data_IF_628783578647
#
_entry.id   IF_628783578647
#
_cell.length_a   1.000
_cell.length_b   1.000
_cell.length_c   1.000
_cell.angle_alpha   90.00
_cell.angle_beta   90.00
_cell.angle_gamma   90.00
#
_symmetry.space_group_name_H-M   'P 1'
#
loop_
_entity.id
_entity.type
_entity.pdbx_description
1 polymer ?
#
# COMPACT_ATOMS: atom_id res chain seq x y z
N UNK A 1 -25.85 19.93 -1.92
CA UNK A 1 -24.07 19.95 -1.46
C UNK A 1 -23.37 19.13 -1.91
N UNK A 2 -22.69 19.11 -2.88
CA UNK A 2 -21.86 17.60 -2.79
C UNK A 2 -21.10 17.20 -1.61
N UNK A 3 -21.24 16.15 -1.76
CA UNK A 3 -20.61 15.45 -0.67
C UNK A 3 -18.99 15.15 -1.12
N UNK A 4 -19.07 15.27 -2.81
CA UNK A 4 -17.72 14.97 -3.36
C UNK A 4 -16.70 16.03 -3.12
N UNK A 5 -16.62 17.30 -2.80
CA UNK A 5 -16.29 18.61 -2.71
C UNK A 5 -15.04 18.23 -1.06
N UNK A 6 -15.46 17.86 -0.46
CA UNK A 6 -14.65 17.76 1.02
C UNK A 6 -13.34 16.76 0.95
N UNK A 7 -13.63 15.76 0.47
CA UNK A 7 -12.79 14.44 -0.42
C UNK A 7 -11.81 14.87 -1.29
N UNK A 8 -12.19 15.83 -2.46
CA UNK A 8 -11.29 16.39 -3.42
C UNK A 8 -10.50 17.57 -2.22
N UNK A 9 -10.73 18.20 -1.54
CA UNK A 9 -9.87 18.95 -0.47
C UNK A 9 -8.62 18.73 0.30
N UNK A 10 -8.36 17.52 0.62
CA UNK A 10 -7.81 16.73 1.61
C UNK A 10 -6.67 15.91 0.78
N UNK A 11 -6.95 15.49 0.16
CA UNK A 11 -7.07 14.44 -0.65
C UNK A 11 -5.94 14.55 -1.60
N UNK A 12 -5.61 15.23 -2.36
CA UNK A 12 -4.97 15.53 -3.37
C UNK A 12 -3.69 16.34 -2.16
N UNK A 13 -3.60 17.27 -1.11
CA UNK A 13 -2.61 17.13 -0.11
C UNK A 13 -2.04 16.27 0.94
N UNK A 14 -2.49 14.98 0.95
CA UNK A 14 -2.10 13.95 1.49
C UNK A 14 -1.18 12.86 0.46
N UNK A 15 -1.52 12.72 -0.75
CA UNK A 15 -0.89 12.30 -1.98
C UNK A 15 0.57 12.55 -2.40
N UNK A 16 -0.28 14.60 -2.06
CA UNK A 16 1.33 15.18 -2.91
C UNK A 16 2.50 15.28 -1.23
N UNK A 17 1.86 15.18 -0.51
CA UNK A 17 3.23 14.58 0.49
C UNK A 17 3.60 13.61 0.61
N UNK A 18 3.17 12.39 0.32
CA UNK A 18 3.88 10.96 -0.12
C UNK A 18 4.42 10.61 -1.46
N UNK A 19 4.26 11.23 -2.25
CA UNK A 19 4.75 11.45 -3.55
C UNK A 19 6.56 12.60 -2.86
N UNK A 20 5.88 13.57 -2.37
CA UNK A 20 7.63 14.29 -1.84
C UNK A 20 8.46 13.40 -0.96
N UNK A 21 7.84 12.71 0.33
CA UNK A 21 8.50 11.72 0.69
C UNK A 21 9.02 10.45 0.04
N UNK A 22 8.12 9.84 -1.11
CA UNK A 22 8.85 8.83 -1.87
C UNK A 22 9.57 9.19 -2.80
N UNK A 23 9.90 10.34 -3.35
CA UNK A 23 11.50 10.82 -3.87
C UNK A 23 12.62 11.31 -2.67
N UNK A 24 12.33 11.70 -2.28
CA UNK A 24 13.35 12.00 -0.90
C UNK A 24 13.64 10.65 -0.14
N UNK A 25 13.15 10.02 0.12
CA UNK A 25 13.83 8.31 0.45
C UNK A 25 14.64 7.79 -0.96
N UNK A 26 14.02 7.66 -2.04
CA UNK A 26 14.81 7.14 -3.54
C UNK A 26 16.29 8.13 -3.65
N UNK A 27 16.12 9.77 -3.45
CA UNK A 27 17.38 10.72 -3.17
C UNK A 27 18.01 10.57 -2.48
N UNK A 28 17.67 9.63 -1.13
CA UNK A 28 18.51 9.42 -0.21
C UNK A 28 19.78 8.57 0.00
N UNK A 29 19.01 7.58 -1.03
CA UNK A 29 20.12 6.04 -1.37
C UNK A 29 20.31 6.35 -2.78
N UNK A 30 20.32 7.11 -3.34
CA UNK A 30 21.63 6.98 -4.82
C UNK A 30 21.79 8.83 -5.10
N UNK A 31 22.63 8.37 -6.04
CA UNK A 31 23.68 9.96 -6.18
C UNK A 31 23.76 10.55 -7.82
N UNK A 32 22.48 10.82 -7.53
CA UNK A 32 22.20 12.13 -8.73
C UNK A 32 20.77 11.68 -8.91
N UNK A 33 20.80 13.42 -9.93
CA UNK A 33 19.39 13.64 -10.01
C UNK A 33 19.14 13.83 -11.54
N UNK A 34 18.55 13.80 -12.62
CA UNK A 34 17.76 14.11 -13.94
C UNK A 34 16.37 14.10 -13.76
N UNK A 35 16.13 14.31 -14.97
CA UNK A 35 14.01 14.34 -15.54
C UNK A 35 14.44 13.26 -16.82
N UNK A 36 12.96 12.72 -16.87
CA UNK A 36 12.91 11.69 -18.04
C UNK A 36 11.34 12.50 -18.55
N UNK A 37 11.21 12.70 -19.65
CA UNK A 37 10.08 12.75 -20.18
C UNK A 37 9.44 11.19 -20.76
N UNK A 38 10.31 10.39 -20.95
CA UNK A 38 9.81 8.88 -21.70
C UNK A 38 10.18 8.20 -20.10
N UNK A 39 8.77 7.01 -20.03
CA UNK A 39 9.25 5.81 -19.40
C UNK A 39 8.73 4.79 -20.65
N UNK A 40 9.81 3.49 -20.42
CA UNK A 40 9.24 1.95 -20.22
C UNK A 40 8.95 1.23 -18.62
N UNK A 41 7.75 0.79 -18.67
CA UNK A 41 7.53 0.36 -17.14
C UNK A 41 6.97 -1.26 -17.35
N UNK A 42 7.55 -1.82 -16.57
CA UNK A 42 7.56 -2.76 -16.45
C UNK A 42 6.62 -3.53 -15.88
N UNK A 43 6.13 -4.93 -15.23
CA UNK A 43 5.07 -5.16 -14.25
C UNK A 43 5.59 -6.79 -14.19
N UNK A 44 5.76 -7.57 -13.06
CA UNK A 44 5.69 -8.62 -12.21
C UNK A 44 4.47 -9.12 -11.54
N UNK A 45 3.50 -10.31 -10.98
CA UNK A 45 3.25 -10.63 -10.25
C UNK A 45 1.40 -10.54 -11.23
N UNK A 46 0.27 -11.42 -10.23
CA UNK A 46 -0.68 -11.59 -10.93
C UNK A 46 -1.79 -10.86 -11.71
N UNK A 47 -1.80 -9.78 -11.45
CA UNK A 47 -2.92 -8.26 -11.75
C UNK A 47 -1.66 -7.29 -12.30
N UNK A 48 -0.10 -7.77 -12.98
CA UNK A 48 0.23 -7.15 -13.47
C UNK A 48 0.09 -6.44 -14.90
N UNK A 49 -0.36 -7.54 -15.48
CA UNK A 49 -0.42 -7.06 -16.89
C UNK A 49 -2.10 -5.86 -16.89
N UNK A 50 -2.73 -6.12 -16.39
CA UNK A 50 -4.05 -5.62 -15.83
C UNK A 50 -3.68 -3.98 -15.29
N UNK A 51 -2.63 -3.91 -14.24
CA UNK A 51 -2.27 -2.77 -13.75
C UNK A 51 -1.20 -1.96 -14.51
N UNK A 52 -0.05 -2.32 -15.66
CA UNK A 52 0.46 -1.90 -16.98
C UNK A 52 -1.04 -0.98 -17.99
N UNK A 53 -2.04 -1.61 -17.98
CA UNK A 53 -2.88 -1.12 -18.86
C UNK A 53 -3.79 -0.47 -17.92
N UNK A 54 -3.95 -0.27 -17.03
CA UNK A 54 -4.61 0.69 -16.12
C UNK A 54 -4.94 2.26 -15.90
N UNK A 55 -6.10 2.85 -16.19
CA UNK A 55 -5.96 4.14 -15.92
C UNK A 55 -5.74 4.82 -15.33
N UNK A 56 -5.48 4.58 -14.12
CA UNK A 56 -5.43 5.41 -13.17
C UNK A 56 -3.16 5.51 -12.67
N UNK A 57 -2.70 4.58 -13.09
CA UNK A 57 -1.20 4.56 -13.94
C UNK A 57 -0.91 5.40 -15.32
N UNK A 58 -1.70 5.81 -16.01
CA UNK A 58 -2.11 6.56 -17.18
C UNK A 58 -2.44 8.11 -16.89
N UNK A 59 -3.08 7.97 -16.11
CA UNK A 59 -3.20 9.34 -15.74
C UNK A 59 -2.72 10.01 -14.55
N UNK A 60 -1.96 9.06 -13.71
CA UNK A 60 -0.81 9.72 -13.13
C UNK A 60 0.53 10.25 -13.97
N UNK A 61 1.05 9.18 -14.91
CA UNK A 61 1.97 9.69 -15.79
C UNK A 61 1.62 10.91 -16.45
N UNK A 62 0.18 10.64 -16.96
CA UNK A 62 0.00 12.16 -17.98
C UNK A 62 0.17 13.41 -17.19
N UNK A 63 -0.13 13.03 -15.36
CA UNK A 63 -0.28 14.51 -14.71
C UNK A 63 1.06 15.14 -14.48
N UNK A 64 2.09 14.01 -14.43
CA UNK A 64 3.48 14.53 -14.67
C UNK A 64 4.42 14.84 -15.55
N UNK A 65 3.60 14.56 -16.86
CA UNK A 65 4.02 14.75 -17.82
C UNK A 65 5.17 13.86 -18.41
N UNK A 66 5.22 12.45 -18.44
CA UNK A 66 5.58 11.62 -18.60
C UNK A 66 5.02 10.83 -20.01
N UNK A 67 5.34 10.35 -21.07
CA UNK A 67 5.08 9.33 -22.40
C UNK A 67 5.59 8.31 -21.93
N UNK A 68 4.64 7.40 -21.75
CA UNK A 68 4.75 5.93 -21.59
C UNK A 68 5.05 5.44 -23.39
N UNK A 69 6.56 5.36 -23.31
CA UNK A 69 7.19 4.87 -24.22
C UNK A 69 7.07 2.86 -24.63
N UNK A 70 6.06 2.21 -23.48
CA UNK A 70 5.85 1.11 -23.74
C UNK A 70 5.85 0.52 -22.66
N UNK A 71 5.14 -0.75 -22.68
CA UNK A 71 5.26 -1.39 -21.53
C UNK A 71 5.50 -2.94 -21.85
N UNK A 72 6.54 -3.58 -20.20
CA UNK A 72 6.81 -5.16 -20.38
C UNK A 72 6.27 -6.07 -19.24
N UNK A 73 5.61 -6.95 -19.37
CA UNK A 73 5.03 -7.86 -18.52
C UNK A 73 6.16 -9.05 -18.27
N UNK A 74 6.41 -9.40 -17.36
CA UNK A 74 7.41 -10.55 -16.75
C UNK A 74 6.87 -11.22 -15.50
N UNK A 75 7.36 -13.08 -16.32
CA UNK A 75 6.37 -14.07 -15.37
C UNK A 75 7.54 -14.10 -13.90
N UNK A 76 8.39 -13.70 -13.92
CA UNK A 76 9.68 -13.64 -12.64
C UNK A 76 10.36 -12.68 -12.39
N UNK A 77 10.78 -12.70 -11.41
CA UNK A 77 11.98 -11.82 -10.62
C UNK A 77 13.28 -11.58 -11.75
N UNK A 78 13.88 -12.98 -12.12
CA UNK A 78 14.69 -12.88 -12.42
C UNK A 78 14.65 -12.28 -13.84
N UNK A 79 13.83 -12.66 -14.72
CA UNK A 79 13.61 -11.73 -16.30
C UNK A 79 13.62 -10.58 -15.85
N UNK A 80 12.69 -10.38 -14.73
CA UNK A 80 12.54 -8.60 -14.77
C UNK A 80 13.94 -7.88 -14.24
N UNK A 81 14.88 -8.75 -13.67
CA UNK A 81 16.56 -8.14 -13.24
C UNK A 81 16.98 -8.09 -14.12
N UNK A 82 17.19 -9.27 -14.87
CA UNK A 82 18.13 -9.53 -16.31
C UNK A 82 17.23 -8.35 -17.35
N UNK A 83 16.56 -7.82 -17.39
CA UNK A 83 16.07 -7.14 -18.49
C UNK A 83 16.65 -5.83 -17.92
N UNK A 84 17.43 -4.86 -18.99
CA UNK A 84 17.39 -3.59 -19.01
C UNK A 84 16.56 -2.48 -19.24
N UNK A 85 15.72 -2.99 -20.71
CA UNK A 85 15.03 -2.30 -21.26
C UNK A 85 13.73 -1.00 -20.72
N UNK A 86 13.53 -1.46 -19.67
CA UNK A 86 12.88 -0.67 -18.17
C UNK A 86 13.19 0.48 -17.57
N UNK A 87 12.38 1.52 -17.23
CA UNK A 87 13.27 2.27 -16.43
C UNK A 87 12.31 2.31 -15.25
N UNK A 88 11.02 1.75 -14.70
CA UNK A 88 10.51 1.40 -13.32
C UNK A 88 9.43 0.08 -13.89
N UNK A 89 9.87 -0.55 -12.58
CA UNK A 89 8.80 -1.58 -12.76
C UNK A 89 7.39 -1.76 -11.22
N UNK A 90 6.78 -2.51 -11.73
CA UNK A 90 5.72 -2.71 -10.82
C UNK A 90 5.66 -4.09 -10.18
N UNK A 91 6.15 -3.96 -9.08
CA UNK A 91 6.09 -5.32 -7.91
C UNK A 91 5.11 -5.73 -7.33
N UNK A 92 3.98 -6.57 -7.86
CA UNK A 92 2.96 -6.90 -7.37
C UNK A 92 3.01 -8.34 -6.64
N UNK A 93 1.63 -8.72 -6.34
CA UNK A 93 1.95 -10.06 -5.51
C UNK A 93 1.82 -10.97 -6.12
N UNK A 94 2.84 -12.06 -5.82
CA UNK A 94 3.18 -12.00 -4.89
C UNK A 94 4.34 -12.27 -4.75
N UNK A 95 4.81 -11.12 -5.35
CA UNK A 95 6.43 -11.25 -5.38
C UNK A 95 7.19 -10.05 -4.84
N UNK A 96 6.50 -9.63 -4.08
CA UNK A 96 7.30 -8.28 -3.44
C UNK A 96 8.13 -8.24 -2.23
N UNK A 97 7.76 -9.43 -1.51
CA UNK A 97 8.69 -9.81 -0.47
C UNK A 97 10.14 -10.33 -1.06
N UNK A 98 9.47 -11.27 -2.31
CA UNK A 98 10.68 -11.82 -2.89
C UNK A 98 11.85 -10.90 -3.90
N UNK A 99 11.70 -10.14 -4.43
CA UNK A 99 12.12 -8.92 -4.63
C UNK A 99 13.11 -8.48 -4.46
N UNK A 100 12.77 -8.44 -2.35
CA UNK A 100 13.52 -7.19 -1.75
C UNK A 100 15.19 -7.89 -1.72
N UNK A 101 15.39 -8.59 -1.31
CA UNK A 101 16.70 -9.38 -1.38
C UNK A 101 17.33 -9.36 -2.75
N UNK A 102 16.97 -9.87 -3.77
CA UNK A 102 17.45 -9.33 -4.89
C UNK A 102 17.95 -8.23 -4.93
N UNK A 103 17.76 -6.96 -4.59
CA UNK A 103 17.80 -5.46 -5.14
C UNK A 103 18.85 -5.13 -4.38
N UNK A 104 20.39 -4.44 -4.61
CA UNK A 104 20.98 -4.60 -4.27
C UNK A 104 20.78 -3.08 -2.89
N UNK A 105 20.17 -2.02 -3.52
CA UNK A 105 19.46 -0.97 -2.92
C UNK A 105 18.18 -0.75 -2.76
N UNK A 106 17.93 -0.90 -1.30
CA UNK A 106 17.20 -0.63 -1.06
C UNK A 106 16.59 1.08 -0.03
N UNK A 107 15.32 1.32 -0.53
CA UNK A 107 14.87 2.21 0.35
C UNK A 107 14.51 2.16 2.02
N UNK A 108 14.87 3.00 2.65
CA UNK A 108 14.16 2.97 4.37
C UNK A 108 13.58 2.20 4.24
N UNK A 109 12.16 2.22 3.77
CA UNK A 109 10.68 1.86 3.71
C UNK A 109 10.92 0.72 3.49
N UNK A 110 11.70 0.73 2.39
CA UNK A 110 11.51 -1.33 1.87
C UNK A 110 12.59 -1.85 2.67
N UNK A 111 13.55 -1.27 2.79
CA UNK A 111 14.34 -2.01 3.96
C UNK A 111 13.68 -2.65 5.14
N UNK A 112 13.11 -1.58 5.86
CA UNK A 112 12.24 -1.70 6.96
C UNK A 112 11.53 -2.95 7.41
N UNK A 113 10.69 -2.78 5.78
CA UNK A 113 9.79 -3.35 5.67
C UNK A 113 9.65 -5.43 5.09
N UNK A 114 11.35 -5.09 4.48
CA UNK A 114 11.20 -6.10 3.23
C UNK A 114 10.30 -5.95 2.51
N UNK A 115 9.83 -4.84 1.82
CA UNK A 115 8.56 -5.43 0.89
C UNK A 115 9.52 -3.92 -0.16
N UNK A 116 8.98 -4.73 -1.51
CA UNK A 116 9.53 -3.70 -2.75
C UNK A 116 7.87 -3.76 -3.81
N UNK A 117 7.55 -3.02 -3.87
CA UNK A 117 6.23 -2.95 -4.64
C UNK A 117 6.71 -1.69 -5.75
N UNK A 118 7.64 -1.51 -6.22
CA UNK A 118 8.49 -0.39 -6.78
C UNK A 118 9.80 -0.30 -7.48
N UNK A 119 10.47 -1.10 -7.94
CA UNK A 119 11.77 -0.68 -8.75
C UNK A 119 11.49 -0.16 -9.72
N UNK A 120 13.23 1.04 -9.50
CA UNK A 120 13.66 2.45 -10.31
C UNK A 120 14.66 2.17 -10.69
N UNK A 121 15.04 1.89 -11.85
CA UNK A 121 16.45 1.87 -12.54
C UNK A 121 16.95 2.75 -12.85
N UNK A 122 18.10 3.25 -12.19
CA UNK A 122 18.90 3.98 -12.22
C UNK A 122 20.27 3.83 -13.47
N UNK A 123 21.39 4.87 -13.36
CA UNK A 123 22.62 4.71 -14.18
C UNK A 123 23.59 3.62 -13.06
N UNK A 124 23.29 3.97 -11.50
CA UNK A 124 24.27 3.14 -10.77
C UNK A 124 23.08 1.51 -10.60
N UNK A 125 22.13 1.47 -10.76
CA UNK A 125 21.46 0.14 -10.67
C UNK A 125 20.06 0.24 -10.70
N UNK A 126 19.45 -0.77 -9.50
CA UNK A 126 18.05 -0.79 -9.51
C UNK A 126 18.11 -0.51 -7.89
N UNK A 127 16.54 0.30 -7.46
CA UNK A 127 16.47 0.59 -6.16
C UNK A 127 15.62 0.23 -5.97
N UNK A 128 15.31 -0.56 -4.87
CA UNK A 128 13.96 -1.24 -4.09
C UNK A 128 13.12 -0.24 -3.84
N UNK A 129 11.88 0.17 -3.67
CA UNK A 129 10.90 1.16 -3.15
C UNK A 129 9.84 0.28 -2.79
N UNK A 130 8.85 1.24 -1.36
CA UNK A 130 8.23 0.59 -0.98
C UNK A 130 7.29 2.05 -1.47
N UNK A 131 6.79 2.01 -2.20
CA UNK A 131 5.58 3.38 -2.49
C UNK A 131 4.43 2.98 -2.10
N UNK A 132 3.82 1.68 -1.32
CA UNK A 132 2.53 1.46 -0.98
C UNK A 132 2.65 1.84 0.46
N UNK A 133 3.87 1.80 1.02
CA UNK A 133 3.54 2.46 2.93
C UNK A 133 3.34 3.90 2.54
N UNK A 134 3.76 4.98 1.78
CA UNK A 134 3.62 6.37 1.77
C UNK A 134 1.83 6.14 1.31
N UNK A 135 1.64 5.46 0.34
CA UNK A 135 0.44 5.50 -0.32
C UNK A 135 -0.90 5.41 1.10
N UNK A 136 -0.14 4.59 1.60
CA UNK A 136 -1.44 3.88 3.22
C UNK A 136 -1.56 4.68 3.86
N UNK A 137 -0.18 5.54 4.42
CA UNK A 137 -0.35 6.86 4.94
C UNK A 137 -0.96 7.68 4.91
N UNK A 138 -1.10 8.21 3.67
CA UNK A 138 -1.64 9.28 2.75
C UNK A 138 -3.28 8.79 2.68
N UNK A 139 -3.88 7.29 2.57
CA UNK A 139 -4.82 6.93 2.92
C UNK A 139 -5.55 7.17 3.87
N UNK A 140 -4.56 6.51 5.38
CA UNK A 140 -5.19 6.77 6.84
C UNK A 140 -5.23 7.57 6.88
N UNK A 141 -4.67 8.81 6.84
CA UNK A 141 -4.72 10.13 7.59
C UNK A 141 -5.31 10.88 6.63
N UNK A 142 -5.77 10.53 5.66
CA UNK A 142 -6.89 11.20 4.86
C UNK A 142 -8.39 11.10 5.33
N UNK A 143 -8.13 9.92 5.90
CA UNK A 143 -9.99 8.74 6.24
C UNK A 143 -9.70 9.53 7.56
N UNK A 144 -9.15 9.81 8.83
CA UNK A 144 -8.86 10.09 10.06
C UNK A 144 -9.77 11.90 9.70
N UNK A 145 -9.07 12.22 8.65
CA UNK A 145 -9.42 13.54 9.41
C UNK A 145 -8.72 14.44 10.31
N UNK A 146 -7.18 14.11 10.08
CA UNK A 146 -6.12 15.06 11.36
C UNK A 146 -6.64 14.46 12.37
N UNK A 147 -7.45 13.60 12.99
CA UNK A 147 -7.48 12.70 13.86
C UNK A 147 -6.64 11.53 14.14
N UNK A 148 -6.11 11.63 15.83
CA UNK A 148 -5.05 10.66 15.87
C UNK A 148 -6.06 9.31 16.05
N UNK A 149 -6.20 7.93 15.66
CA UNK A 149 -6.85 6.67 16.11
C UNK A 149 -6.72 6.58 17.46
N UNK A 150 -7.12 6.01 18.27
CA UNK A 150 -6.75 5.52 19.64
C UNK A 150 -6.10 3.95 19.66
N UNK A 151 -6.48 3.42 18.85
CA UNK A 151 -5.78 1.77 18.43
C UNK A 151 -5.87 1.69 17.34
N UNK A 152 -5.58 1.55 16.22
CA UNK A 152 -5.20 0.61 14.95
C UNK A 152 -5.29 -1.01 14.80
N UNK A 153 -6.48 -1.64 14.12
CA UNK A 153 -6.25 -3.16 14.01
C UNK A 153 -6.11 -3.40 12.32
N UNK A 154 -4.97 -4.33 12.00
CA UNK A 154 -4.22 -5.19 11.13
C UNK A 154 -5.24 -6.02 10.86
N UNK A 155 -5.84 -6.70 9.71
CA UNK A 155 -6.09 -8.20 9.38
C UNK A 155 -5.23 -8.37 8.39
N UNK A 156 -4.40 -9.25 8.81
CA UNK A 156 -3.51 -10.04 7.44
C UNK A 156 -2.06 -9.72 8.25
N UNK A 157 -1.00 -10.60 7.49
CA UNK A 157 0.19 -10.76 8.00
C UNK A 157 1.63 -10.80 6.61
N UNK A 158 1.16 -10.37 5.34
CA UNK A 158 1.45 -10.13 4.11
C UNK A 158 2.36 -8.82 4.04
N UNK A 159 3.00 -8.73 2.78
CA UNK A 159 3.53 -7.45 2.69
C UNK A 159 2.77 -6.40 2.55
N UNK A 160 1.28 -6.43 2.28
CA UNK A 160 0.56 -4.97 2.67
C UNK A 160 0.28 -4.67 3.86
N UNK A 161 0.30 -6.15 4.72
CA UNK A 161 -0.03 -5.41 5.84
C UNK A 161 1.48 -4.95 6.50
N UNK A 162 2.69 -5.27 6.20
CA UNK A 162 4.23 -4.31 6.35
C UNK A 162 4.16 -3.37 5.94
N UNK A 163 3.60 -2.84 5.23
CA UNK A 163 3.58 -1.39 4.72
C UNK A 163 2.74 -0.49 4.91
N UNK A 164 0.98 -1.00 5.57
CA UNK A 164 0.53 -0.46 6.10
C UNK A 164 0.88 -0.45 7.91
N UNK A 165 1.42 -1.36 8.47
CA UNK A 165 1.93 -0.82 10.03
C UNK A 165 3.25 -0.19 9.64
N UNK A 166 4.26 0.16 8.64
CA UNK A 166 5.36 1.27 8.62
C UNK A 166 4.41 2.65 8.62
N UNK A 167 3.28 2.68 7.91
CA UNK A 167 2.58 3.68 7.52
C UNK A 167 1.72 4.06 8.99
N UNK A 168 1.69 3.44 9.78
CA UNK A 168 0.90 4.07 10.99
C UNK A 168 1.96 4.14 12.27
N UNK A 169 3.12 3.42 12.07
CA UNK A 169 4.19 3.64 13.02
C UNK A 169 4.87 5.65 12.33
N UNK A 170 5.11 5.91 11.61
CA UNK A 170 5.28 7.38 10.83
C UNK A 170 4.41 8.30 11.17
N UNK A 171 2.99 7.79 10.88
CA UNK A 171 2.18 8.49 11.34
C UNK A 171 1.26 9.06 12.54
N UNK A 172 1.78 7.92 13.40
CA UNK A 172 1.08 8.17 14.85
C UNK A 172 2.05 7.12 15.64
N UNK A 173 3.34 7.48 15.75
CA UNK A 173 4.48 6.52 16.64
C UNK A 173 3.80 5.65 17.95
N UNK A 174 2.89 6.40 18.95
CA UNK A 174 2.78 5.60 20.06
C UNK A 174 1.12 4.77 19.62
N UNK A 175 0.31 5.02 18.58
CA UNK A 175 -0.77 4.59 18.77
C UNK A 175 -0.81 2.91 19.15
N UNK A 176 -1.83 2.37 19.68
CA UNK A 176 -1.64 0.83 20.05
C UNK A 176 -1.82 -0.01 18.30
N UNK A 177 -0.78 -0.25 18.07
CA UNK A 177 -0.93 -1.59 16.63
C UNK A 177 -1.47 -2.78 17.17
N UNK A 178 -2.31 -3.30 16.34
CA UNK A 178 -3.20 -4.51 16.75
C UNK A 178 -2.43 -5.29 15.67
N UNK A 179 -2.04 -6.46 15.05
CA UNK A 179 -2.12 -7.55 14.37
C UNK A 179 -3.00 -8.61 14.80
N UNK A 180 -3.99 -8.97 13.32
CA UNK A 180 -4.56 -10.28 13.16
C UNK A 180 -4.38 -11.66 12.09
N UNK A 181 -4.05 -12.58 11.86
CA UNK A 181 -4.00 -13.26 10.68
C UNK A 181 -4.07 -14.76 11.27
N UNK A 182 -4.06 -15.71 10.34
CA UNK A 182 -4.15 -16.57 10.22
C UNK A 182 -2.97 -17.52 10.58
N UNK A 183 -1.68 -16.78 9.75
CA UNK A 183 -0.79 -17.69 9.74
C UNK A 183 0.28 -16.51 11.53
N UNK A 184 0.02 -17.42 12.37
CA UNK A 184 0.51 -17.11 13.68
C UNK A 184 1.90 -16.78 13.99
N UNK A 185 2.96 -17.27 12.67
CA UNK A 185 4.28 -17.43 13.19
C UNK A 185 4.84 -16.07 12.09
N UNK A 186 4.08 -15.45 10.88
CA UNK A 186 4.41 -14.70 10.54
C UNK A 186 4.03 -13.58 11.04
N UNK A 187 2.84 -13.25 11.78
CA UNK A 187 2.50 -12.77 12.45
C UNK A 187 3.06 -12.27 13.99
N UNK A 188 3.43 -13.16 14.71
CA UNK A 188 4.54 -12.74 15.31
C UNK A 188 5.67 -12.08 15.01
N UNK A 189 6.43 -12.44 13.84
CA UNK A 189 7.83 -11.75 13.05
C UNK A 189 6.84 -10.44 12.90
N UNK A 190 5.57 -10.24 12.34
CA UNK A 190 5.60 -8.99 12.06
C UNK A 190 5.02 -8.20 13.20
N UNK A 191 4.32 -8.83 14.06
CA UNK A 191 4.75 -7.61 15.78
C UNK A 191 5.34 -7.51 16.23
N UNK A 192 6.78 -8.13 16.47
CA UNK A 192 7.73 -8.30 16.89
C UNK A 192 8.52 -6.57 16.12
N UNK A 193 9.00 -7.02 14.44
CA UNK A 193 9.33 -5.96 13.65
C UNK A 193 8.26 -4.33 13.98
N UNK A 194 7.24 -4.26 14.19
CA UNK A 194 6.71 -3.44 14.57
C UNK A 194 5.94 -2.97 15.91
N UNK A 195 7.08 -3.35 16.61
CA UNK A 195 6.13 -3.69 18.35
C UNK A 195 4.96 -3.07 18.71
N UNK A 196 3.85 -4.41 18.09
CA UNK A 196 2.50 -4.21 17.98
C UNK A 196 2.17 -5.25 19.20
N UNK A 197 0.69 -5.28 19.04
CA UNK A 197 0.15 -6.51 19.73
C UNK A 197 -0.41 -7.51 18.50
N UNK A 198 -0.64 -9.27 18.65
CA UNK A 198 -1.06 -9.65 17.61
C UNK A 198 -2.04 -10.75 18.30
N UNK A 199 -3.23 -11.37 17.86
CA UNK A 199 -3.63 -12.43 18.39
C UNK A 199 -4.20 -13.45 17.32
N UNK A 200 -4.25 -14.53 17.24
CA UNK A 200 -5.25 -15.54 15.67
C UNK A 200 -6.54 -14.76 16.22
N UNK A 201 -7.00 -14.92 15.21
CA UNK A 201 -8.80 -14.36 14.46
C UNK A 201 -9.69 -14.98 15.90
N UNK A 202 -9.65 -16.25 16.50
CA UNK A 202 -10.19 -16.56 17.45
C UNK A 202 -10.13 -15.49 18.94
N UNK A 203 -9.07 -15.22 19.06
CA UNK A 203 -9.02 -14.42 20.69
C UNK A 203 -9.18 -12.93 20.26
N UNK A 204 -9.11 -12.62 18.54
CA UNK A 204 -9.70 -11.40 18.45
C UNK A 204 -10.12 -10.24 19.34
N UNK A 205 -11.72 -11.19 19.26
CA UNK A 205 -13.08 -10.59 20.20
C UNK A 205 -12.90 -10.38 21.53
N UNK A 206 -11.95 -11.24 22.57
CA UNK A 206 -11.36 -11.30 23.16
C UNK A 206 -10.48 -9.83 24.00
N UNK A 207 -9.84 -9.60 22.72
CA UNK A 207 -8.46 -8.44 23.10
C UNK A 207 -9.47 -7.11 22.79
N UNK A 208 -10.48 -7.05 22.06
CA UNK A 208 -11.43 -6.07 22.02
C UNK A 208 -12.43 -5.93 22.33
N UNK A 209 -12.28 -6.29 23.35
CA UNK A 209 -13.87 -6.67 24.32
C UNK A 209 -14.63 -5.20 24.57
N UNK A 210 -13.74 -4.72 25.19
CA UNK A 210 -14.38 -3.50 25.38
C UNK A 210 -14.07 -2.17 24.69
N UNK A 211 -13.28 -2.10 23.48
CA UNK A 211 -13.44 -1.17 22.49
C UNK A 211 -12.66 -1.30 21.29
N UNK A 212 -13.75 -1.32 20.18
CA UNK A 212 -13.46 -1.79 18.69
C UNK A 212 -12.30 -0.39 18.54
N UNK A 213 -11.87 -1.27 17.66
CA UNK A 213 -10.48 -0.75 17.04
C UNK A 213 -10.95 0.64 16.08
N UNK A 214 -10.31 2.22 16.74
CA UNK A 214 -10.81 3.14 15.97
C UNK A 214 -10.75 3.89 14.58
N UNK A 215 -9.60 2.90 14.03
CA UNK A 215 -9.20 2.49 12.77
C UNK A 215 -8.84 0.90 12.23
N UNK A 216 -10.23 0.58 11.51
CA UNK A 216 -9.59 -1.34 10.95
C UNK A 216 -9.22 -0.91 9.55
N UNK A 217 -8.04 -1.65 9.30
CA UNK A 217 -7.17 -2.10 7.94
C UNK A 217 -7.15 -3.72 7.69
N UNK A 218 -8.01 -3.96 6.40
CA UNK A 218 -8.30 -5.22 6.18
C UNK A 218 -6.80 -4.95 4.85
N UNK A 219 -6.17 -5.64 5.12
CA UNK A 219 -5.19 -6.21 4.33
C UNK A 219 -4.80 -7.35 3.51
N UNK A 220 -5.69 -8.40 3.51
CA UNK A 220 -6.40 -9.35 3.33
C UNK A 220 -6.51 -9.71 1.60
N UNK A 221 -6.38 -10.82 0.79
CA UNK A 221 -7.08 -10.89 -0.32
C UNK A 221 -7.94 -10.94 -0.26
N UNK A 222 -9.15 -11.21 0.54
CA UNK A 222 -10.74 -11.34 0.93
C UNK A 222 -11.20 -10.14 -0.05
N UNK A 223 -12.19 -10.76 -0.73
CA UNK A 223 -13.13 -9.45 -1.14
C UNK A 223 -12.26 -9.24 -2.76
N UNK A 224 -10.88 -9.50 -2.79
CA UNK A 224 -10.44 -8.82 -3.87
C UNK A 224 -11.28 -9.80 -5.47
N UNK A 225 -11.39 -10.95 -5.03
CA UNK A 225 -12.68 -11.41 -6.55
C UNK A 225 -13.71 -11.76 -6.11
N UNK A 226 -14.75 -12.28 -6.49
CA UNK A 226 -16.08 -13.02 -6.58
C UNK A 226 -15.33 -14.26 -5.47
N UNK A 227 -14.55 -15.25 -5.99
CA UNK A 227 -14.11 -16.27 -5.55
C UNK A 227 -13.58 -16.35 -4.12
N UNK A 228 -13.13 -15.50 -3.77
CA UNK A 228 -12.32 -14.98 -2.53
C UNK A 228 -13.24 -14.30 -1.61
N UNK A 229 -14.56 -13.67 -1.99
CA UNK A 229 -15.44 -13.25 -1.30
C UNK A 229 -16.43 -14.16 -1.02
N UNK A 230 -16.66 -15.18 -1.68
CA UNK A 230 -17.33 -16.49 -1.31
C UNK A 230 -16.80 -17.40 -0.40
N UNK A 231 -15.33 -17.33 -0.32
CA UNK A 231 -14.98 -18.12 0.97
C UNK A 231 -15.31 -17.62 2.42
N UNK A 232 -15.08 -18.24 3.29
CA UNK A 232 -15.25 -17.98 4.61
C UNK A 232 -14.59 -16.92 5.04
N UNK A 233 -14.74 -15.61 6.04
CA UNK A 233 -13.91 -14.37 6.24
C UNK A 233 -13.79 -15.45 7.74
N UNK A 234 -11.93 -14.99 7.64
CA UNK A 234 -11.59 -15.58 8.89
C UNK A 234 -11.66 -15.11 10.40
N UNK A 235 -12.47 -13.48 9.94
CA UNK A 235 -12.84 -12.93 11.25
C UNK A 235 -14.29 -12.65 11.61
N UNK A 236 -14.66 -12.32 12.69
CA UNK A 236 -16.06 -11.59 13.43
C UNK A 236 -16.65 -10.49 13.07
N UNK A 237 -16.39 -9.85 11.48
CA UNK A 237 -16.44 -8.79 11.05
C UNK A 237 -17.54 -7.77 12.08
N UNK A 238 -18.55 -8.13 12.15
CA UNK A 238 -19.39 -7.38 13.12
C UNK A 238 -19.07 -6.81 14.40
N UNK A 239 -18.37 -7.69 15.35
CA UNK A 239 -17.63 -7.49 16.29
C UNK A 239 -16.19 -6.50 16.36
N UNK A 240 -16.26 -5.62 15.12
CA UNK A 240 -14.84 -4.65 14.59
C UNK A 240 -15.37 -3.90 14.22
N UNK A 241 -16.80 -4.03 14.06
CA UNK A 241 -17.39 -2.32 13.77
C UNK A 241 -18.05 -1.61 14.61
N UNK A 242 -17.82 -0.24 14.79
CA UNK A 242 -18.26 0.87 15.44
C UNK A 242 -18.70 2.18 14.67
N UNK A 243 -20.07 2.37 14.81
CA UNK A 243 -20.19 3.77 14.18
C UNK A 243 -19.27 4.66 14.22
N UNK A 244 -19.21 5.54 13.30
CA UNK A 244 -18.57 6.83 13.26
C UNK A 244 -16.65 6.36 13.57
N UNK A 245 -16.46 5.00 13.69
CA UNK A 245 -15.00 4.23 13.62
C UNK A 245 -14.80 4.36 11.73
N UNK A 246 -13.37 4.36 11.50
CA UNK A 246 -12.71 4.20 10.07
C UNK A 246 -12.42 3.04 9.64
N UNK A 247 -12.87 2.47 8.52
CA UNK A 247 -12.40 0.95 7.88
C UNK A 247 -11.59 1.78 6.54
N UNK A 248 -10.87 0.66 6.71
CA UNK A 248 -10.02 1.31 5.08
C UNK A 248 -9.40 -0.21 4.91
N UNK A 249 -10.21 -0.54 3.55
CA UNK A 249 -9.93 -1.71 2.79
C UNK A 249 -9.12 -1.45 1.80
N UNK A 250 -8.25 -2.49 1.47
CA UNK A 250 -7.40 -2.12 0.72
C UNK A 250 -7.42 -2.81 -0.91
N UNK A 251 -8.71 -3.35 -0.94
CA UNK A 251 -9.54 -4.08 -2.09
C UNK A 251 -9.82 -3.04 -2.85
N UNK A 252 -9.51 -2.39 -3.99
CA UNK A 252 -10.08 -1.97 -4.99
C UNK A 252 -11.71 -1.35 -5.74
N UNK A 253 -12.14 -2.68 -5.39
CA UNK A 253 -13.39 -3.34 -5.60
C UNK A 253 -14.31 -3.10 -4.02
N UNK A 254 -15.73 -2.81 -4.55
CA UNK A 254 -16.49 -2.97 -3.47
C UNK A 254 -17.00 -3.99 -2.90
N UNK A 255 -16.46 -4.55 -1.69
CA UNK A 255 -16.54 -6.10 -1.21
C UNK A 255 -17.60 -5.70 0.25
N UNK A 256 -18.24 -6.84 0.17
CA UNK A 256 -18.95 -7.07 1.24
C UNK A 256 -18.74 -6.67 2.57
N UNK A 257 -17.71 -6.80 2.80
CA UNK A 257 -16.78 -5.82 4.32
C UNK A 257 -17.07 -4.30 4.37
N UNK A 258 -16.48 -3.73 2.88
CA UNK A 258 -16.71 -2.61 2.97
C UNK A 258 -18.53 -1.90 3.15
N UNK A 259 -19.45 -2.68 2.42
CA UNK A 259 -21.01 -2.78 2.63
C UNK A 259 -21.39 -2.81 4.08
N UNK A 260 -21.30 -3.76 4.75
CA UNK A 260 -21.16 -4.45 6.27
C UNK A 260 -20.63 -3.18 6.77
N UNK A 261 -19.72 -2.63 6.92
CA UNK A 261 -18.79 -1.72 7.47
C UNK A 261 -19.92 -0.32 7.28
N UNK A 262 -20.23 0.46 5.96
CA UNK A 262 -21.31 1.13 5.76
C UNK A 262 -22.67 1.04 6.73
N UNK A 263 -22.58 -0.16 6.33
CA UNK A 263 -24.49 -0.34 7.33
C UNK A 263 -23.97 0.00 8.48
N UNK A 264 -22.94 -0.28 9.07
CA UNK A 264 -22.61 -0.34 10.70
C UNK A 264 -21.96 0.89 11.22
N UNK A 265 -22.44 2.16 10.37
CA UNK A 265 -22.38 3.92 10.38
C UNK A 265 -20.87 3.62 10.20
N UNK A 266 -20.06 3.03 10.27
CA UNK A 266 -18.01 3.36 9.59
C UNK A 266 -17.85 4.04 8.62
N UNK A 267 -16.82 4.57 8.81
CA UNK A 267 -16.43 5.68 7.40
C UNK A 267 -15.56 4.85 6.92
N UNK A 268 -15.85 4.99 5.24
CA UNK A 268 -15.27 3.67 4.54
C UNK A 268 -14.41 4.32 3.66
N UNK A 269 -12.85 3.72 3.41
CA UNK A 269 -12.22 3.89 2.37
C UNK A 269 -11.68 2.70 1.79
N UNK A 270 -11.68 2.97 0.07
CA UNK A 270 -11.36 1.66 -0.39
C UNK A 270 -9.86 1.48 -1.04
N UNK A 271 -9.11 0.57 -1.32
CA UNK A 271 -8.15 0.46 -1.73
C UNK A 271 -7.73 1.60 -3.29
N UNK A 272 -8.72 1.82 -3.87
CA UNK A 272 -9.00 2.84 -5.32
C UNK A 272 -7.89 4.25 -4.58
N UNK A 273 -8.05 4.38 -3.32
CA UNK A 273 -7.50 5.82 -2.83
C UNK A 273 -5.81 5.40 -2.55
N UNK A 274 -5.43 4.87 -1.76
CA UNK A 274 -3.80 4.24 -2.08
C UNK A 274 -3.01 4.01 -3.79
N UNK A 275 -4.12 3.13 -4.37
CA UNK A 275 -3.85 2.95 -5.60
C UNK A 275 -3.19 4.13 -6.60
N UNK A 276 -4.37 5.28 -6.64
CA UNK A 276 -3.77 6.61 -6.88
C UNK A 276 -2.69 7.36 -6.35
N UNK A 277 -2.65 7.18 -4.78
CA UNK A 277 -1.36 8.30 -4.25
C UNK A 277 -0.09 6.81 -4.38
N UNK A 278 -0.46 5.64 -4.58
CA UNK A 278 0.80 4.60 -5.10
C UNK A 278 0.81 4.96 -6.61
N UNK A 279 0.38 5.35 -7.91
CA UNK A 279 1.04 5.30 -9.17
C UNK A 279 1.08 6.75 -9.22
N UNK A 280 0.84 7.62 -8.43
CA UNK A 280 1.06 9.07 -8.24
C UNK A 280 2.89 8.91 -7.61
N UNK A 281 3.06 8.22 -6.43
CA UNK A 281 4.46 8.42 -6.51
C UNK A 281 5.36 7.02 -7.59
N UNK A 282 5.07 6.50 -8.49
CA UNK A 282 5.30 5.90 -9.64
C UNK A 282 5.96 7.16 -10.23
N UNK A 283 4.73 7.66 -11.54
CA UNK A 283 5.03 8.68 -12.05
C UNK A 283 5.72 9.59 -11.52
N UNK A 284 5.90 9.82 -10.59
CA UNK A 284 6.64 11.14 -10.25
C UNK A 284 8.25 10.72 -9.93
N UNK A 285 8.63 9.04 -9.63
CA UNK A 285 9.63 8.33 -9.59
C UNK A 285 9.89 7.90 -11.14
N UNK A 286 9.46 8.09 -12.05
CA UNK A 286 9.20 7.96 -13.54
C UNK A 286 9.62 9.37 -14.28
N UNK A 287 9.45 10.25 -13.67
CA UNK A 287 9.70 12.10 -14.22
C UNK A 287 11.36 11.97 -13.29
N UNK A 288 11.62 11.63 -12.11
CA UNK A 288 12.87 11.64 -11.47
C UNK A 288 13.68 10.93 -11.35
N UNK A 289 14.27 10.67 -13.00
CA UNK A 289 15.60 9.79 -13.15
C UNK A 289 16.56 10.20 -12.59
N UNK A 290 17.07 8.72 -11.51
CA UNK A 290 18.13 8.71 -10.85
C UNK A 290 18.91 8.18 -11.40
N UNK A 291 20.07 9.05 -11.65
CA UNK A 291 21.32 9.24 -12.53
C UNK A 291 22.85 8.17 -11.33
#
# INVERSE_FOLDING_TARGET
>A
MNRMTLLEADGPATIRAAVVQCIDEVRSVTSGSGSSDSAVIAGIGTTAAHALKGRLLHDALLAERVDLAGTVHFDNPVELLGDSRWSLALVLSPWKQEVAPAIPTLTPSAAQTGVVDTVVRGSEGAVGVNTNSWASQAAMETLMGGRTPKSVLILGSGGSSNSVALACRRAWPQVRLIGSARNVEALSRWAQRFSAECCGPAALAELLRDEPPSLLVNTTTWGETDASEAAPFAFEFGRLTSPGNQFFDLNNRVSALQTSALQAGMNVMSGTFMQRATNACRAALSKARMR
#
